data_IF_990740788772
#
_entry.id   IF_990740788772
#
_cell.length_a   1.000
_cell.length_b   1.000
_cell.length_c   1.000
_cell.angle_alpha   90.00
_cell.angle_beta   90.00
_cell.angle_gamma   90.00
#
_symmetry.space_group_name_H-M   'P 1'
#
loop_
_entity.id
_entity.type
_entity.pdbx_description
1 polymer ?
#
# COMPACT_ATOMS: atom_id res chain seq x y z
N UNK A 1 16.05 19.42 5.54
CA UNK A 1 16.06 20.78 4.96
C UNK A 1 16.78 21.48 3.29
N UNK A 2 18.31 20.72 3.82
CA UNK A 2 19.12 21.08 3.33
C UNK A 2 19.10 20.40 1.62
N UNK A 3 18.74 19.30 1.72
CA UNK A 3 18.57 18.59 0.46
C UNK A 3 17.50 18.93 -0.44
N UNK A 4 16.36 19.41 0.41
CA UNK A 4 15.25 19.94 -0.39
C UNK A 4 15.25 20.81 -0.94
N UNK A 5 16.47 22.16 -0.38
CA UNK A 5 16.62 23.56 -0.93
C UNK A 5 17.77 22.65 -2.13
N UNK A 6 18.02 21.49 -1.91
CA UNK A 6 19.30 21.68 -3.26
C UNK A 6 18.66 20.94 -4.19
N UNK A 7 17.32 21.53 -4.45
CA UNK A 7 16.47 20.38 -5.82
C UNK A 7 16.59 18.35 -5.35
N UNK A 8 17.15 18.27 -4.69
CA UNK A 8 17.27 16.86 -4.52
C UNK A 8 16.09 15.65 -5.06
N UNK A 9 14.77 16.37 -4.93
CA UNK A 9 13.64 15.70 -5.26
C UNK A 9 14.05 15.70 -7.08
N UNK A 10 13.96 16.71 -7.56
CA UNK A 10 13.80 17.09 -9.09
C UNK A 10 15.09 15.85 -9.62
N UNK A 11 16.47 16.37 -8.88
CA UNK A 11 17.62 15.24 -9.57
C UNK A 11 17.26 14.01 -9.49
N UNK A 12 16.47 13.21 -8.32
CA UNK A 12 16.05 12.48 -7.97
C UNK A 12 15.12 11.46 -9.07
N UNK A 13 14.26 12.33 -9.12
CA UNK A 13 12.91 12.04 -10.49
C UNK A 13 13.78 11.58 -11.81
N UNK A 14 14.85 12.23 -12.04
CA UNK A 14 15.16 11.89 -13.19
C UNK A 14 16.21 10.83 -13.69
N UNK A 15 16.44 10.06 -12.11
CA UNK A 15 17.27 8.76 -12.56
C UNK A 15 16.03 7.67 -12.17
N UNK A 16 15.29 8.07 -11.93
CA UNK A 16 14.37 6.43 -11.83
C UNK A 16 13.78 5.66 -13.26
N UNK A 17 14.64 5.87 -14.42
CA UNK A 17 14.54 5.08 -15.69
C UNK A 17 16.14 4.88 -15.79
N UNK A 18 17.19 5.32 -14.88
CA UNK A 18 18.27 4.73 -15.46
C UNK A 18 18.49 2.95 -15.79
N UNK A 19 19.07 2.62 -16.46
CA UNK A 19 19.56 1.16 -16.85
C UNK A 19 19.79 0.56 -15.73
N UNK A 20 20.57 1.26 -14.58
CA UNK A 20 21.41 0.36 -13.53
C UNK A 20 20.00 0.09 -12.13
N UNK A 21 20.27 -1.04 -12.06
CA UNK A 21 18.79 -1.49 -10.81
C UNK A 21 19.30 -0.87 -9.77
N UNK A 22 20.60 -1.04 -9.10
CA UNK A 22 21.27 -0.05 -7.85
C UNK A 22 20.80 0.99 -7.80
N UNK A 23 20.81 1.75 -9.27
CA UNK A 23 20.69 3.25 -8.90
C UNK A 23 18.81 3.32 -8.70
N UNK A 24 18.27 3.31 -9.88
CA UNK A 24 16.69 3.06 -9.19
C UNK A 24 16.42 2.58 -8.32
N UNK A 25 16.82 1.93 -7.74
CA UNK A 25 16.84 1.42 -5.98
C UNK A 25 17.06 2.26 -4.98
N UNK A 26 18.10 3.14 -5.12
CA UNK A 26 18.43 3.62 -4.41
C UNK A 26 18.13 5.02 -4.36
N UNK A 27 17.37 5.44 -5.47
CA UNK A 27 17.15 7.05 -5.77
C UNK A 27 15.55 6.80 -5.30
N UNK A 28 14.98 5.75 -5.26
CA UNK A 28 13.56 5.33 -4.80
C UNK A 28 13.64 5.72 -3.31
N UNK A 29 14.77 4.80 -2.83
CA UNK A 29 14.84 4.70 -0.98
C UNK A 29 15.15 6.57 -0.32
N UNK A 30 15.62 7.45 -1.29
CA UNK A 30 16.30 8.49 -1.07
C UNK A 30 15.45 9.30 -1.37
N UNK A 31 14.36 9.33 -2.35
CA UNK A 31 12.99 9.92 -1.79
C UNK A 31 12.33 9.48 -1.06
N UNK A 32 12.41 8.68 -0.73
CA UNK A 32 11.10 7.88 0.33
C UNK A 32 11.69 8.41 1.94
N UNK A 33 13.22 8.72 1.58
CA UNK A 33 13.66 9.24 2.69
C UNK A 33 13.37 10.77 3.30
N UNK A 34 13.69 11.54 1.80
CA UNK A 34 13.55 12.94 2.04
C UNK A 34 12.01 13.42 2.58
N UNK A 35 11.37 12.76 2.18
CA UNK A 35 10.11 13.57 2.79
C UNK A 35 9.36 12.58 3.92
N UNK A 36 10.17 11.67 4.22
CA UNK A 36 9.53 10.85 5.96
C UNK A 36 9.71 11.68 7.00
N UNK A 37 7.98 11.79 7.48
CA UNK A 37 7.87 12.53 8.71
C UNK A 37 8.39 14.22 8.40
N UNK A 38 8.16 14.54 6.89
CA UNK A 38 8.56 16.08 6.52
C UNK A 38 7.65 16.85 5.69
N UNK A 39 6.24 17.43 5.88
CA UNK A 39 5.54 18.03 4.77
C UNK A 39 5.72 18.38 3.86
N UNK A 40 7.16 19.26 4.05
CA UNK A 40 7.63 20.54 3.46
C UNK A 40 7.81 19.25 1.68
N UNK A 41 8.75 18.89 2.12
CA UNK A 41 9.28 17.52 1.08
C UNK A 41 8.72 16.73 0.37
N UNK A 42 7.04 16.22 0.98
CA UNK A 42 6.34 15.66 0.31
C UNK A 42 5.28 16.42 -0.49
N UNK A 43 5.19 18.01 -0.10
CA UNK A 43 4.30 18.74 -0.73
C UNK A 43 5.11 19.09 -2.13
N UNK A 44 6.34 19.03 -2.05
CA UNK A 44 7.32 19.26 -3.42
C UNK A 44 7.36 17.87 -4.09
N UNK A 45 7.24 16.90 -3.77
CA UNK A 45 7.01 15.58 -4.31
C UNK A 45 5.55 15.69 -5.17
N UNK A 46 4.74 16.10 -4.52
CA UNK A 46 3.59 16.38 -5.31
C UNK A 46 3.32 17.04 -6.30
N UNK A 47 3.95 18.22 -6.48
CA UNK A 47 3.87 19.45 -7.28
C UNK A 47 5.02 18.67 -8.45
N UNK A 48 6.02 18.00 -8.69
CA UNK A 48 6.75 17.28 -9.04
C UNK A 48 6.40 16.26 -9.59
N UNK A 49 4.90 15.84 -9.03
CA UNK A 49 4.43 14.51 -9.83
C UNK A 49 5.07 13.20 -9.30
N UNK A 50 6.06 13.16 -8.36
CA UNK A 50 6.71 11.75 -7.80
C UNK A 50 5.99 10.67 -7.52
N UNK A 51 5.12 11.05 -7.05
CA UNK A 51 4.07 9.58 -6.90
C UNK A 51 3.89 8.82 -7.95
N UNK A 52 3.42 9.57 -9.11
CA UNK A 52 3.50 9.07 -10.37
C UNK A 52 4.16 8.67 -11.12
N UNK A 53 5.24 9.30 -10.72
CA UNK A 53 6.69 8.92 -11.21
C UNK A 53 6.84 7.44 -10.59
N UNK A 54 6.65 7.54 -9.56
CA UNK A 54 7.28 6.42 -9.19
C UNK A 54 6.27 5.12 -9.09
N UNK A 55 5.18 5.24 -9.91
CA UNK A 55 4.49 4.00 -10.15
C UNK A 55 5.13 3.05 -11.53
N UNK A 56 5.81 3.78 -12.27
CA UNK A 56 6.78 3.10 -13.08
C UNK A 56 7.30 1.84 -12.53
N UNK A 57 8.05 1.92 -11.35
CA UNK A 57 8.73 1.25 -10.57
C UNK A 57 8.17 0.04 -9.70
N UNK A 58 7.02 -0.16 -10.04
CA UNK A 58 5.90 -0.89 -8.91
C UNK A 58 5.89 -2.57 -10.27
N UNK A 59 6.54 -2.31 -11.40
CA UNK A 59 6.45 -2.96 -12.44
C UNK A 59 7.89 -3.75 -12.60
N UNK A 60 8.92 -3.17 -12.16
CA UNK A 60 10.34 -3.22 -12.50
C UNK A 60 10.87 -4.87 -12.26
N UNK A 61 11.20 -5.37 -13.20
CA UNK A 61 11.64 -6.88 -13.34
C UNK A 61 12.42 -7.38 -11.99
N UNK A 62 13.57 -6.30 -11.27
CA UNK A 62 14.32 -6.81 -10.08
C UNK A 62 13.50 -6.17 -8.55
N UNK A 63 13.58 -7.15 -8.20
CA UNK A 63 12.12 -6.96 -6.81
C UNK A 63 12.32 -6.18 -5.89
N UNK A 64 13.45 -5.79 -5.72
CA UNK A 64 14.35 -4.61 -4.80
C UNK A 64 14.20 -3.22 -5.19
N UNK A 65 14.41 -2.84 -6.57
CA UNK A 65 13.31 -1.88 -7.26
C UNK A 65 12.23 -1.59 -6.84
N UNK A 66 11.28 -2.73 -6.90
CA UNK A 66 9.94 -2.83 -6.58
C UNK A 66 9.58 -2.49 -5.32
N UNK A 67 10.26 -2.96 -4.24
CA UNK A 67 9.98 -3.20 -2.80
C UNK A 67 10.94 -1.21 -2.73
N UNK A 68 11.62 -0.94 -3.20
CA UNK A 68 12.17 0.56 -2.76
C UNK A 68 11.09 1.51 -3.12
N UNK A 69 10.24 1.25 -4.46
CA UNK A 69 9.15 1.90 -4.76
C UNK A 69 7.77 1.94 -3.55
N UNK A 70 7.82 0.83 -3.57
CA UNK A 70 6.75 0.85 -2.14
C UNK A 70 7.03 1.33 -1.05
N UNK A 71 8.37 1.18 -0.59
CA UNK A 71 8.78 2.51 0.82
C UNK A 71 8.77 3.61 0.88
N UNK A 72 9.22 4.04 -0.66
CA UNK A 72 8.62 5.57 -0.45
C UNK A 72 7.49 6.01 -0.92
N UNK A 73 6.49 5.05 -1.50
CA UNK A 73 5.13 5.64 -1.58
C UNK A 73 4.60 5.48 -0.70
N UNK A 74 4.65 4.08 0.65
CA UNK A 74 4.05 4.08 1.72
C UNK A 74 4.59 4.96 2.56
N UNK A 75 6.01 5.93 2.79
CA UNK A 75 6.44 6.73 3.96
C UNK A 75 5.95 8.26 3.09
N UNK A 76 5.49 8.29 1.86
CA UNK A 76 4.72 9.20 1.00
C UNK A 76 3.32 9.53 1.67
N UNK A 77 2.42 8.42 1.73
CA UNK A 77 1.23 8.54 2.39
C UNK A 77 1.37 8.29 4.33
N UNK A 78 2.31 8.23 4.76
CA UNK A 78 2.39 8.37 5.88
C UNK A 78 2.58 9.37 6.52
N UNK A 79 3.01 10.19 6.07
CA UNK A 79 3.49 11.94 6.49
C UNK A 79 2.24 12.67 6.18
N UNK A 80 0.78 12.79 6.79
CA UNK A 80 -0.02 13.57 6.86
C UNK A 80 -0.44 14.23 7.97
N UNK A 81 0.05 15.25 8.27
CA UNK A 81 -0.75 16.01 9.70
C UNK A 81 -1.76 16.89 9.01
N UNK A 82 -1.53 17.40 7.96
CA UNK A 82 -3.37 17.68 7.59
C UNK A 82 -3.74 17.30 6.15
N UNK A 83 -4.72 16.95 7.13
CA UNK A 83 -6.10 16.12 6.81
C UNK A 83 -6.94 17.11 5.58
N UNK A 84 -6.28 17.43 4.13
CA UNK A 84 -6.95 18.04 3.07
C UNK A 84 -7.62 17.25 2.54
N UNK A 85 -8.38 17.82 1.61
CA UNK A 85 -9.29 16.89 0.16
C UNK A 85 -8.43 16.81 -0.62
N UNK A 86 -7.62 17.45 -0.74
CA UNK A 86 -6.13 17.22 -1.74
C UNK A 86 -5.13 16.04 -1.45
N UNK A 87 -4.86 16.24 0.05
CA UNK A 87 -3.96 14.93 0.39
C UNK A 87 -4.90 13.72 0.34
N UNK A 88 -5.97 13.75 0.93
CA UNK A 88 -6.96 12.64 0.73
C UNK A 88 -6.69 11.63 -0.42
N UNK A 89 -7.12 12.86 -1.66
CA UNK A 89 -7.29 12.44 -3.11
C UNK A 89 -5.95 11.59 -3.51
N UNK A 90 -4.67 12.36 -3.35
CA UNK A 90 -3.59 11.53 -3.36
C UNK A 90 -2.89 10.50 -2.90
N UNK A 91 -3.40 10.31 -1.45
CA UNK A 91 -3.18 8.89 -0.52
C UNK A 91 -4.13 7.86 -0.77
N UNK A 92 -5.44 8.41 -1.55
CA UNK A 92 -6.50 6.92 -1.74
C UNK A 92 -5.75 6.62 -3.39
N UNK A 93 -5.43 7.03 -4.27
CA UNK A 93 -4.62 7.10 -5.35
C UNK A 93 -3.13 6.17 -5.06
N UNK A 94 -2.37 6.72 -4.26
CA UNK A 94 -0.68 5.95 -4.18
C UNK A 94 -1.60 4.37 -3.06
N UNK A 95 -2.51 4.58 -2.78
CA UNK A 95 -3.14 3.19 -1.79
C UNK A 95 -3.56 1.96 -2.97
N UNK A 96 -4.35 2.67 -3.64
CA UNK A 96 -5.00 1.63 -4.93
C UNK A 96 -3.89 1.10 -5.94
N UNK A 97 -2.79 1.95 -6.05
CA UNK A 97 -1.76 1.35 -6.75
C UNK A 97 -1.10 0.38 -5.84
N UNK A 98 -0.48 0.74 -4.52
CA UNK A 98 -0.09 0.07 -3.54
C UNK A 98 -0.94 -1.68 -3.59
N UNK A 99 -2.30 -1.87 -3.61
CA UNK A 99 -2.72 -2.69 -3.41
C UNK A 99 -2.99 -3.48 -4.98
N UNK A 100 -2.47 -3.22 -5.99
CA UNK A 100 -2.12 -4.12 -7.02
C UNK A 100 -0.99 -5.32 -6.80
N UNK A 101 -0.30 -5.13 -5.68
CA UNK A 101 0.83 -5.83 -5.39
C UNK A 101 0.79 -6.69 -4.27
N UNK A 102 -0.65 -6.89 -4.09
CA UNK A 102 -0.50 -8.04 -2.90
C UNK A 102 -0.51 -9.34 -3.81
N UNK A 103 -0.54 -9.45 -4.78
CA UNK A 103 0.21 -10.87 -5.26
C UNK A 103 1.75 -11.12 -6.02
N UNK A 104 2.19 -10.04 -5.95
CA UNK A 104 3.87 -9.95 -6.14
C UNK A 104 4.33 -11.08 -6.00
N UNK A 105 5.25 -11.76 -6.70
CA UNK A 105 6.15 -12.84 -6.37
C UNK A 105 6.77 -12.94 -5.03
N UNK A 106 7.45 -11.78 -4.64
CA UNK A 106 8.91 -11.75 -4.30
C UNK A 106 8.14 -11.34 -2.37
N UNK A 107 8.56 -12.18 -1.29
CA UNK A 107 8.18 -12.33 -0.43
C UNK A 107 8.57 -10.60 0.28
N UNK A 108 10.01 -10.22 -0.13
CA UNK A 108 10.18 -8.66 0.33
C UNK A 108 9.70 -7.96 0.10
N UNK A 109 9.01 -7.53 -1.08
CA UNK A 109 7.92 -6.86 -1.51
C UNK A 109 6.29 -6.86 -1.04
N UNK A 110 6.15 -7.88 -0.76
CA UNK A 110 4.52 -8.38 -0.24
C UNK A 110 4.87 -8.15 1.26
N UNK A 111 6.04 -8.31 2.14
CA UNK A 111 6.40 -7.80 3.53
C UNK A 111 6.44 -6.22 3.33
N UNK A 112 7.23 -5.42 2.66
CA UNK A 112 7.03 -3.57 2.70
C UNK A 112 5.54 -3.30 2.26
N UNK A 113 4.97 -3.97 1.45
CA UNK A 113 3.77 -3.20 1.22
C UNK A 113 2.85 -3.48 2.46
N UNK A 114 3.46 -4.42 3.52
CA UNK A 114 2.13 -4.36 4.51
C UNK A 114 2.63 -3.30 5.28
N UNK A 115 3.81 -2.96 5.76
CA UNK A 115 4.54 -1.44 5.85
C UNK A 115 3.58 -0.55 5.66
N UNK A 116 4.00 -0.46 3.80
CA UNK A 116 3.09 0.51 3.61
C UNK A 116 2.00 1.40 3.78
N UNK A 117 0.99 -0.33 3.70
CA UNK A 117 -0.10 -0.19 4.15
C UNK A 117 -0.78 -0.07 5.65
N UNK A 118 0.28 -0.37 6.07
CA UNK A 118 0.26 0.10 7.79
C UNK A 118 0.02 1.66 8.30
N UNK A 119 0.56 2.46 7.48
CA UNK A 119 0.84 3.78 7.20
C UNK A 119 -0.50 4.50 7.28
N UNK A 120 -1.28 4.00 6.22
CA UNK A 120 -2.51 4.45 5.77
C UNK A 120 -3.96 4.26 6.42
N UNK A 121 -3.65 2.75 7.50
CA UNK A 121 -4.43 2.57 8.29
C UNK A 121 -4.20 3.32 9.68
N UNK A 122 -3.09 3.82 9.94
CA UNK A 122 -2.90 4.77 11.33
C UNK A 122 -3.28 5.80 10.87
N UNK A 123 -2.98 6.09 9.52
CA UNK A 123 -3.70 8.02 9.34
C UNK A 123 -4.87 7.53 8.72
N UNK A 124 -6.25 6.75 8.82
CA UNK A 124 -7.33 6.36 8.43
C UNK A 124 -8.08 5.54 9.65
N UNK A 125 -7.99 5.73 10.60
CA UNK A 125 -8.06 4.51 11.82
C UNK A 125 -9.54 4.76 11.86
N UNK A 126 -9.79 5.66 12.07
CA UNK A 126 -11.49 5.80 12.58
C UNK A 126 -12.19 5.16 10.73
N UNK A 127 -11.84 5.19 9.79
CA UNK A 127 -12.93 4.81 8.64
C UNK A 127 -12.24 3.13 8.23
N UNK A 128 -11.14 2.71 8.99
CA UNK A 128 -11.00 1.09 8.87
C UNK A 128 -11.08 0.75 10.32
N UNK A 129 -11.35 1.24 10.98
CA UNK A 129 -12.35 0.86 12.47
C UNK A 129 -13.94 0.44 11.64
N UNK A 130 -14.48 1.15 10.93
CA UNK A 130 -16.02 1.59 10.20
C UNK A 130 -16.47 0.13 9.28
N UNK A 131 -15.02 -0.32 8.78
CA UNK A 131 -15.19 -1.08 7.97
C UNK A 131 -14.71 -2.31 9.15
N UNK A 132 -13.74 -2.37 9.49
CA UNK A 132 -13.79 -3.70 10.38
C UNK A 132 -14.53 -4.44 11.22
N UNK A 133 -15.46 -3.33 11.60
CA UNK A 133 -16.91 -3.49 12.34
C UNK A 133 -17.63 -4.53 10.99
N UNK A 134 -17.94 -3.53 10.45
CA UNK A 134 -18.88 -4.23 9.37
C UNK A 134 -18.57 -5.43 8.70
N UNK A 135 -16.90 -5.93 8.67
CA UNK A 135 -16.71 -7.21 8.33
C UNK A 135 -17.18 -7.80 9.22
N UNK A 136 -16.85 -7.78 10.62
CA UNK A 136 -17.42 -8.97 11.86
C UNK A 136 -18.63 -8.64 12.12
N UNK A 137 -19.45 -7.61 11.55
CA UNK A 137 -20.99 -8.09 11.78
C UNK A 137 -21.56 -9.20 10.61
N UNK A 138 -20.81 -9.11 9.16
CA UNK A 138 -20.61 -9.89 8.52
C UNK A 138 -21.02 -11.37 8.59
N UNK A 139 -19.18 -11.39 9.14
CA UNK A 139 -19.15 -12.93 9.56
C UNK A 139 -19.87 -13.44 10.77
N UNK A 140 -20.28 -12.70 11.67
CA UNK A 140 -21.45 -12.77 12.53
C UNK A 140 -22.72 -13.95 11.99
N UNK A 141 -23.28 -12.91 11.00
CA UNK A 141 -24.53 -13.45 10.07
C UNK A 141 -24.38 -14.70 9.53
N UNK A 142 -23.04 -14.87 8.68
CA UNK A 142 -22.51 -16.05 8.44
C UNK A 142 -22.49 -17.25 9.75
N UNK A 143 -22.07 -17.25 10.79
CA UNK A 143 -22.21 -18.18 11.40
C UNK A 143 -23.43 -17.91 12.64
N UNK A 144 -24.38 -19.32 11.87
CA UNK A 144 -25.26 -20.06 13.25
C UNK A 144 -26.49 -19.33 12.22
N UNK A 145 -28.37 -20.42 11.99
CA UNK A 145 -27.86 -21.73 12.26
C UNK A 145 -28.20 -22.86 11.52
N UNK A 146 -27.30 -23.60 11.19
CA UNK A 146 -27.71 -25.12 10.69
C UNK A 146 -28.17 -25.65 12.30
N UNK A 147 -29.30 -25.83 12.75
CA UNK A 147 -29.30 -26.52 13.53
C UNK A 147 -30.66 -28.04 12.78
N UNK A 148 -29.76 -28.83 13.68
CA UNK A 148 -30.80 -30.10 13.16
C UNK A 148 -32.30 -30.55 13.01
N UNK A 149 -32.88 -30.84 11.74
CA UNK A 149 -33.41 -32.02 11.91
C UNK A 149 -33.94 -32.40 10.43
N UNK A 150 -33.47 -33.58 10.09
CA UNK A 150 -33.90 -34.84 10.27
C UNK A 150 -33.28 -35.90 10.38
N UNK A 151 -33.52 -37.20 11.39
CA UNK A 151 -32.96 -38.42 11.22
C UNK A 151 -32.90 -39.31 10.36
N UNK A 152 -31.77 -39.61 9.71
CA UNK A 152 -32.00 -40.58 8.66
C UNK A 152 -30.21 -41.39 8.83
N UNK A 153 -30.29 -42.72 8.94
CA UNK A 153 -28.90 -42.91 9.39
C UNK A 153 -28.10 -43.69 7.90
N UNK A 154 -27.50 -42.84 7.26
CA UNK A 154 -26.58 -43.01 5.91
C UNK A 154 -25.74 -42.40 4.84
N UNK A 155 -25.07 -41.24 5.00
CA UNK A 155 -23.76 -41.62 4.37
C UNK A 155 -23.19 -40.38 4.62
N UNK A 156 -21.83 -40.58 5.51
CA UNK A 156 -20.95 -39.22 5.77
C UNK A 156 -20.25 -39.35 4.13
N UNK A 157 -20.49 -37.77 3.57
CA UNK A 157 -19.95 -36.76 3.02
C UNK A 157 -19.94 -35.69 3.36
N UNK A 158 -18.54 -35.14 3.87
CA UNK A 158 -18.31 -33.82 4.39
C UNK A 158 -18.39 -33.03 2.68
N UNK A 159 -19.36 -31.98 3.23
CA UNK A 159 -19.73 -30.73 2.31
C UNK A 159 -18.46 -30.46 2.68
N UNK A 160 -17.43 -29.98 1.88
CA UNK A 160 -16.25 -28.96 1.51
C UNK A 160 -16.93 -27.61 1.29
N UNK A 161 -17.04 -27.14 2.49
CA UNK A 161 -17.43 -25.09 1.93
C UNK A 161 -16.20 -24.70 1.41
N UNK A 162 -16.76 -24.61 -0.11
CA UNK A 162 -15.90 -24.04 -0.77
C UNK A 162 -15.68 -22.61 -0.43
N UNK A 163 -14.81 -21.39 -0.13
CA UNK A 163 -14.77 -20.17 0.18
C UNK A 163 -14.66 -19.56 -1.35
N UNK A 164 -15.64 -19.24 -1.80
CA UNK A 164 -15.61 -19.36 -3.37
C UNK A 164 -16.28 -17.22 -3.48
N UNK A 165 -15.13 -16.63 -3.81
CA UNK A 165 -14.30 -15.27 -4.43
C UNK A 165 -15.71 -14.22 -4.32
N UNK A 166 -15.22 -12.78 -3.70
CA UNK A 166 -15.17 -11.76 -4.66
C UNK A 166 -14.35 -11.20 -4.37
#
# INVERSE_FOLDING_TARGET
EACLQGNLIAICLEQLSDPHPLLRQWVAVCLGRIWQNFDSARWCGVRDSAHEKLYSLLSDPIPEVRCAAVFALGTFVGNSAERTDHSTTIDHNVAMMLAQLINDGSPVVRKELVVALSHLVVQYESNFCTVALQFMEEEKNYAVPSTANTLEPGNLTPVCVCVQSR
#
